data_IF_391743845548
#
_entry.id   IF_391743845548
#
_cell.length_a   1.000
_cell.length_b   1.000
_cell.length_c   1.000
_cell.angle_alpha   90.00
_cell.angle_beta   90.00
_cell.angle_gamma   90.00
#
_symmetry.space_group_name_H-M   'P 1'
#
loop_
_entity.id
_entity.type
_entity.pdbx_description
1 polymer ?
#
# COMPACT_ATOMS: atom_id res chain seq x y z
N UNK A 1 12.95 -5.15 5.19
CA UNK A 1 12.25 -5.97 4.09
C UNK A 1 12.25 -4.74 3.40
N UNK A 2 12.55 -5.26 1.77
CA UNK A 2 12.92 -4.30 0.83
C UNK A 2 11.73 -3.96 0.10
N UNK A 3 11.40 -2.93 -0.86
CA UNK A 3 9.61 -2.80 -1.53
C UNK A 3 9.22 -4.03 -2.16
N UNK A 4 10.04 -5.03 -2.69
CA UNK A 4 9.26 -6.04 -3.85
C UNK A 4 9.09 -6.79 -2.56
N UNK A 5 9.76 -7.24 -1.60
CA UNK A 5 8.94 -7.82 -0.21
C UNK A 5 7.87 -7.29 0.48
N UNK A 6 7.74 -5.88 0.99
CA UNK A 6 6.50 -5.30 1.39
C UNK A 6 5.65 -5.28 0.08
N UNK A 7 5.79 -5.51 -1.00
CA UNK A 7 4.51 -5.99 -1.72
C UNK A 7 4.28 -6.63 -2.21
N UNK A 8 4.77 -8.15 -1.80
CA UNK A 8 4.29 -9.38 -1.71
C UNK A 8 3.60 -9.43 -0.34
N UNK A 9 4.32 -9.28 0.77
CA UNK A 9 3.68 -8.58 2.44
C UNK A 9 2.19 -8.67 2.04
N UNK A 10 1.86 -6.95 1.76
CA UNK A 10 0.34 -6.25 1.41
C UNK A 10 -0.51 -7.40 0.17
N UNK A 11 0.35 -8.23 -0.69
CA UNK A 11 -0.65 -8.92 -1.19
C UNK A 11 -1.49 -10.28 -0.84
N UNK A 12 -0.11 -10.73 0.41
CA UNK A 12 -0.43 -11.92 1.43
C UNK A 12 -1.89 -11.50 2.47
N UNK A 13 -1.58 -10.41 3.02
CA UNK A 13 -2.40 -9.64 3.84
C UNK A 13 -3.58 -9.54 3.75
N UNK A 14 -3.47 -8.85 2.67
CA UNK A 14 -5.14 -8.72 1.36
C UNK A 14 -5.97 -10.01 0.74
N UNK A 15 -5.03 -10.97 0.83
CA UNK A 15 -5.81 -12.44 0.12
C UNK A 15 -6.21 -13.10 1.38
N UNK A 16 -5.54 -13.56 2.04
CA UNK A 16 -5.14 -14.32 3.36
C UNK A 16 -5.79 -13.81 4.62
N UNK A 17 -5.17 -12.90 5.20
CA UNK A 17 -5.10 -12.51 6.57
C UNK A 17 -6.18 -11.62 7.02
N UNK A 18 -6.55 -10.95 5.94
CA UNK A 18 -7.60 -9.79 6.16
C UNK A 18 -8.85 -10.12 5.23
N UNK A 19 -8.69 -10.92 4.25
CA UNK A 19 -9.82 -11.16 3.33
C UNK A 19 -11.16 -11.06 3.51
N UNK A 20 -11.49 -11.09 4.65
CA UNK A 20 -13.25 -10.79 5.53
C UNK A 20 -13.03 -9.73 6.19
N UNK A 21 -12.05 -8.72 6.06
CA UNK A 21 -12.49 -7.23 6.39
C UNK A 21 -11.99 -6.21 5.81
N UNK A 22 -13.20 -5.95 5.42
CA UNK A 22 -13.39 -4.60 4.02
C UNK A 22 -12.44 -3.34 4.06
N UNK A 23 -12.56 -2.85 5.26
CA UNK A 23 -12.00 -1.30 6.02
C UNK A 23 -10.35 -2.12 5.81
N UNK A 24 -9.73 -3.09 6.58
CA UNK A 24 -8.57 -3.42 5.94
C UNK A 24 -7.47 -3.60 4.75
N UNK A 25 -9.02 -4.56 4.29
CA UNK A 25 -8.38 -4.64 2.95
C UNK A 25 -8.26 -3.41 1.72
N UNK A 26 -9.15 -2.36 1.78
CA UNK A 26 -8.95 -0.82 1.71
C UNK A 26 -8.10 -0.85 1.65
N UNK A 27 -7.47 -0.54 3.04
CA UNK A 27 -5.91 0.41 3.46
C UNK A 27 -4.83 -0.58 2.58
N UNK A 28 -5.11 -1.74 2.49
CA UNK A 28 -3.69 -2.46 2.17
C UNK A 28 -3.44 -2.26 0.56
N UNK A 29 -5.08 -2.06 -0.05
CA UNK A 29 -4.79 -1.73 -1.36
C UNK A 29 -4.56 -0.99 -1.95
N UNK A 30 -4.73 0.59 -1.39
CA UNK A 30 -3.62 1.92 -1.36
C UNK A 30 -3.00 2.05 -0.83
N UNK A 31 -2.34 1.40 0.23
CA UNK A 31 -0.75 1.36 0.38
C UNK A 31 0.15 0.49 -0.53
N UNK A 32 -0.58 -0.32 -1.53
CA UNK A 32 0.00 -1.14 -2.63
C UNK A 32 0.40 -0.27 -3.79
N UNK A 33 -1.04 0.64 -4.20
CA UNK A 33 -0.94 1.93 -5.07
C UNK A 33 -0.31 2.91 -4.82
N UNK A 34 0.37 3.27 -3.39
CA UNK A 34 0.31 4.62 -3.48
C UNK A 34 1.97 4.08 -3.41
N UNK A 35 2.64 3.01 -2.91
CA UNK A 35 3.92 2.28 -3.52
C UNK A 35 4.11 2.10 -4.76
N UNK A 36 3.26 1.64 -5.65
CA UNK A 36 3.61 1.49 -7.24
C UNK A 36 3.38 3.15 -7.91
N UNK A 37 2.92 3.76 -7.32
CA UNK A 37 2.66 5.69 -7.55
C UNK A 37 4.68 5.99 -7.76
N UNK A 38 5.05 5.80 -6.66
CA UNK A 38 6.49 6.02 -6.49
C UNK A 38 7.36 5.56 -7.15
N UNK A 39 7.29 4.33 -7.15
CA UNK A 39 7.85 3.39 -8.21
C UNK A 39 7.65 4.07 -9.72
N UNK A 40 6.49 4.24 -9.98
CA UNK A 40 6.36 4.47 -11.20
C UNK A 40 7.43 6.18 -11.85
N UNK A 41 7.00 7.06 -10.57
CA UNK A 41 7.79 8.29 -10.51
C UNK A 41 9.81 8.16 -10.51
N UNK A 42 9.74 6.93 -10.09
CA UNK A 42 11.02 6.61 -9.53
C UNK A 42 11.93 7.15 -8.37
N UNK A 43 10.75 7.32 -7.55
CA UNK A 43 11.24 7.92 -6.30
C UNK A 43 11.69 6.97 -4.98
N UNK A 44 11.37 5.65 -5.49
CA UNK A 44 12.16 4.54 -4.58
C UNK A 44 12.30 3.48 -6.06
N UNK A 45 12.99 2.42 -5.13
CA UNK A 45 13.21 1.33 -6.20
C UNK A 45 12.45 0.16 -5.71
N UNK A 46 12.59 -1.33 -6.15
CA UNK A 46 12.47 -2.06 -5.88
C UNK A 46 13.18 -2.73 -4.83
N UNK A 47 14.73 -2.25 -4.85
CA UNK A 47 15.43 -2.75 -3.87
C UNK A 47 15.42 -1.79 -2.54
N UNK A 48 15.09 -0.51 -2.47
CA UNK A 48 15.06 0.08 -1.59
C UNK A 48 14.33 -0.54 -0.02
N UNK A 49 15.16 0.05 1.07
CA UNK A 49 14.44 -0.47 2.27
C UNK A 49 13.38 0.10 2.46
N UNK A 50 12.16 -0.65 2.93
CA UNK A 50 10.91 0.04 3.28
C UNK A 50 10.66 0.51 4.50
N UNK A 51 11.58 0.37 5.21
CA UNK A 51 11.55 1.43 6.89
C UNK A 51 12.33 2.78 6.54
N UNK A 52 12.70 2.74 5.25
CA UNK A 52 13.80 4.01 5.22
C UNK A 52 12.55 4.95 4.53
N UNK A 53 11.89 4.74 3.69
CA UNK A 53 10.69 5.05 2.94
C UNK A 53 9.40 4.73 3.00
N UNK A 54 8.89 4.33 4.16
CA UNK A 54 7.38 4.10 4.64
C UNK A 54 6.47 5.54 4.77
N UNK A 55 7.08 6.32 5.53
CA UNK A 55 6.69 8.01 5.76
C UNK A 55 6.64 8.29 4.13
N UNK A 56 7.47 8.36 3.18
CA UNK A 56 6.99 8.62 1.71
C UNK A 56 5.69 7.84 1.54
N UNK A 57 5.69 6.95 1.41
CA UNK A 57 4.73 5.48 1.13
C UNK A 57 3.05 5.81 1.24
N UNK A 58 3.27 6.86 3.29
CA UNK A 58 2.43 6.68 3.65
C UNK A 58 1.67 8.10 3.11
N UNK A 59 2.70 8.98 2.88
CA UNK A 59 2.39 10.44 2.73
C UNK A 59 1.84 10.27 1.25
N UNK A 60 2.07 9.59 0.39
CA UNK A 60 1.60 9.37 -1.26
C UNK A 60 0.08 8.87 -1.09
N UNK A 61 -0.50 8.04 0.02
CA UNK A 61 -1.57 7.29 -0.27
C UNK A 61 -2.45 8.77 -0.08
N UNK A 62 -3.75 8.10 -1.30
CA UNK A 62 -4.43 9.13 -1.38
C UNK A 62 -5.60 8.22 -0.63
N UNK A 63 -5.80 8.84 0.69
CA UNK A 63 -6.82 8.76 1.52
C UNK A 63 -8.10 9.50 0.72
N UNK A 64 -7.99 9.96 -0.67
CA UNK A 64 -9.05 10.80 -1.26
C UNK A 64 -10.21 10.07 -1.13
N UNK A 65 -11.42 10.66 -1.00
CA UNK A 65 -13.10 10.67 -1.13
C UNK A 65 -13.32 9.48 -1.40
N UNK A 66 -12.62 8.75 -2.11
CA UNK A 66 -13.23 7.15 -2.30
C UNK A 66 -13.60 6.35 -1.29
N UNK A 67 -13.46 6.66 -0.31
CA UNK A 67 -13.25 5.80 1.01
C UNK A 67 -14.87 6.24 2.31
N UNK A 68 -14.74 7.96 1.36
CA UNK A 68 -16.16 8.48 2.41
C UNK A 68 -17.30 8.35 1.22
N UNK A 69 -17.57 7.42 0.55
CA UNK A 69 -18.70 7.46 -0.44
C UNK A 69 -19.28 6.63 -0.64
N UNK A 70 -18.76 4.94 0.04
CA UNK A 70 -18.73 3.74 0.07
C UNK A 70 -20.09 3.64 1.08
N UNK A 71 -20.81 3.88 0.24
CA UNK A 71 -22.21 3.84 1.86
C UNK A 71 -21.86 1.96 2.24
N UNK A 72 -22.16 1.82 3.33
CA UNK A 72 -21.72 0.27 4.24
C UNK A 72 -22.72 0.13 4.54
#
# INVERSE_FOLDING_TARGET
MNIAQFQTLLGYLYRETYKDDTVIRANLLELGWATERLLNKRLITPFDAYDDNKELIFNEMEWSDRWTNIDW
#
